data_IF_233543477905
#
_entry.id   IF_233543477905
#
_cell.length_a   1.000
_cell.length_b   1.000
_cell.length_c   1.000
_cell.angle_alpha   90.00
_cell.angle_beta   90.00
_cell.angle_gamma   90.00
#
_symmetry.space_group_name_H-M   'P 1'
#
loop_
_entity.id
_entity.type
_entity.pdbx_description
1 polymer ?
#
# COMPACT_ATOMS: atom_id res chain seq x y z
N UNK A 1 -3.56 -6.69 18.04
CA UNK A 1 -2.50 -7.24 16.80
C UNK A 1 -2.94 -6.19 15.93
N UNK A 2 -1.50 -5.99 14.89
CA UNK A 2 -1.58 -5.18 14.23
C UNK A 2 -2.11 -5.85 12.39
N UNK A 3 -3.24 -6.19 12.57
CA UNK A 3 -3.52 -7.00 11.11
C UNK A 3 -3.37 -6.62 9.83
N UNK A 4 -2.66 -7.16 9.10
CA UNK A 4 -2.19 -6.98 7.37
C UNK A 4 -3.28 -6.20 7.06
N UNK A 5 -4.51 -6.29 7.56
CA UNK A 5 -5.70 -5.69 6.84
C UNK A 5 -5.67 -3.99 7.14
N UNK A 6 -4.45 -3.91 7.96
CA UNK A 6 -4.68 -2.08 7.99
C UNK A 6 -3.89 -1.37 6.98
N UNK A 7 -3.60 -2.43 6.20
CA UNK A 7 -2.88 -1.93 4.48
C UNK A 7 -3.68 -1.57 3.37
N UNK A 8 -5.32 -2.80 3.89
CA UNK A 8 -6.16 -2.68 2.49
C UNK A 8 -7.08 -1.51 2.98
N UNK A 9 -6.96 -0.17 2.33
CA UNK A 9 -7.89 0.80 2.12
C UNK A 9 -8.89 0.76 1.03
N UNK A 10 -9.95 0.32 1.05
CA UNK A 10 -11.01 0.46 -0.16
C UNK A 10 -12.21 1.28 -0.19
N UNK A 11 -13.00 1.73 -0.48
CA UNK A 11 -13.99 2.96 -0.49
C UNK A 11 -15.25 2.21 -0.22
N UNK A 12 -14.96 1.01 -0.24
CA UNK A 12 -16.69 0.61 -0.05
C UNK A 12 -16.87 -0.54 0.81
N UNK A 13 -16.40 -0.47 2.04
CA UNK A 13 -16.61 -1.61 2.89
C UNK A 13 -15.89 -3.27 2.40
N UNK A 14 -15.79 -3.17 1.28
CA UNK A 14 -15.66 -3.92 0.53
C UNK A 14 -14.49 -5.54 1.14
N UNK A 15 -14.98 -6.79 1.33
CA UNK A 15 -14.32 -7.83 1.75
C UNK A 15 -12.87 -8.09 0.88
N UNK A 16 -11.75 -8.06 1.88
CA UNK A 16 -10.79 -8.00 1.49
C UNK A 16 -10.99 -9.20 0.74
N UNK A 17 -10.22 -9.06 -0.62
CA UNK A 17 -9.71 -10.51 -1.82
C UNK A 17 -8.43 -11.29 -1.04
N UNK A 18 -9.27 -12.68 -1.40
CA UNK A 18 -8.54 -13.92 -1.37
C UNK A 18 -6.74 -13.35 -1.16
N UNK A 19 -6.66 -12.51 -2.46
CA UNK A 19 -5.43 -11.92 -3.28
C UNK A 19 -4.84 -10.76 -2.68
N UNK A 20 -5.45 -9.73 -2.03
CA UNK A 20 -4.89 -8.92 -1.00
C UNK A 20 -4.26 -9.11 -0.09
N UNK A 21 -5.32 -10.48 0.70
CA UNK A 21 -4.35 -10.51 2.37
C UNK A 21 -2.90 -10.84 1.86
N UNK A 22 -2.45 -11.92 1.29
CA UNK A 22 -1.26 -11.85 0.90
C UNK A 22 0.14 -11.14 0.67
N UNK A 23 -0.57 -10.53 -0.46
CA UNK A 23 0.25 -8.79 -0.43
C UNK A 23 0.20 -7.84 0.95
N UNK A 24 -0.89 -7.76 1.16
CA UNK A 24 -1.02 -7.10 2.66
C UNK A 24 -0.31 -7.66 4.02
N UNK A 25 -0.17 -8.62 4.02
CA UNK A 25 0.90 -9.83 4.74
C UNK A 25 1.76 -9.05 4.69
N UNK A 26 2.72 -9.19 3.39
CA UNK A 26 4.48 -9.14 2.06
C UNK A 26 4.93 -7.94 2.47
N UNK A 27 4.03 -6.85 3.02
CA UNK A 27 4.51 -5.27 3.32
C UNK A 27 4.51 -4.74 4.35
N UNK A 28 3.63 -5.88 5.19
CA UNK A 28 3.80 -5.59 6.51
C UNK A 28 4.84 -6.35 7.11
N UNK A 29 5.15 -7.46 7.09
CA UNK A 29 6.43 -8.49 7.12
C UNK A 29 7.84 -7.62 6.79
N UNK A 30 7.60 -6.83 5.52
CA UNK A 30 8.89 -6.01 5.27
C UNK A 30 8.90 -4.53 6.02
N UNK A 31 8.03 -4.29 6.53
CA UNK A 31 8.01 -2.74 7.46
C UNK A 31 8.60 -3.01 8.66
N UNK A 32 8.53 -4.51 9.42
CA UNK A 32 9.15 -4.82 10.17
C UNK A 32 10.03 -5.25 10.38
N UNK A 33 11.03 -5.91 9.08
CA UNK A 33 12.07 -6.56 8.46
C UNK A 33 13.14 -4.92 8.55
N UNK A 34 12.84 -3.93 8.12
CA UNK A 34 13.37 -3.07 7.54
C UNK A 34 13.28 -1.39 8.41
N UNK A 35 13.71 -0.96 9.21
CA UNK A 35 13.54 -0.02 10.00
C UNK A 35 13.58 1.44 9.27
N UNK A 36 14.74 1.60 8.13
CA UNK A 36 14.28 2.53 6.65
C UNK A 36 12.73 2.59 6.40
N UNK A 37 13.02 1.81 6.07
CA UNK A 37 11.84 1.44 4.86
C UNK A 37 10.36 1.65 5.36
N UNK A 38 10.28 1.66 7.00
CA UNK A 38 9.05 1.70 7.84
C UNK A 38 8.26 2.53 7.94
N UNK A 39 9.36 4.13 7.52
CA UNK A 39 9.01 5.15 7.52
C UNK A 39 7.57 5.24 6.51
N UNK A 40 8.05 4.47 5.21
CA UNK A 40 7.20 4.61 4.06
C UNK A 40 6.56 4.01 3.73
N UNK A 41 6.91 3.15 3.98
CA UNK A 41 5.97 1.88 3.92
C UNK A 41 4.22 1.84 4.90
N UNK A 42 4.83 2.75 5.96
CA UNK A 42 3.76 3.25 7.65
C UNK A 42 2.31 3.65 6.66
N UNK A 43 3.08 4.59 5.42
CA UNK A 43 1.55 5.53 5.43
C UNK A 43 1.38 4.50 3.71
N UNK A 44 1.84 3.92 3.11
CA UNK A 44 1.43 2.77 2.19
C UNK A 44 0.20 2.29 2.10
N UNK A 45 -1.07 2.35 1.34
CA UNK A 45 -1.47 1.64 1.52
C UNK A 45 -2.15 1.11 0.08
N UNK A 46 -2.74 0.09 -0.04
CA UNK A 46 -3.07 -0.55 -1.23
C UNK A 46 -4.87 -0.28 -1.49
N UNK A 47 -5.57 -0.36 -2.37
CA UNK A 47 -6.77 -0.36 -2.42
C UNK A 47 -7.06 -1.46 -3.27
N UNK A 48 -6.36 -1.99 -4.58
CA UNK A 48 -6.30 -3.38 -4.94
C UNK A 48 -5.20 -3.71 -5.34
N UNK A 49 -5.22 -5.22 -5.51
CA UNK A 49 -4.21 -5.51 -5.92
C UNK A 49 -4.61 -7.04 -7.33
N UNK A 50 -4.14 -6.62 -8.37
CA UNK A 50 -4.77 -7.97 -9.68
C UNK A 50 -3.64 -8.65 -10.52
N UNK A 51 -3.28 -9.86 -10.42
CA UNK A 51 -2.61 -10.84 -10.69
C UNK A 51 -2.49 -10.79 -12.51
N UNK A 52 -1.64 -10.17 -12.90
CA UNK A 52 -1.52 -10.17 -14.75
C UNK A 52 -0.88 -11.10 -15.03
N UNK A 53 -0.95 -11.87 -16.13
CA UNK A 53 0.08 -13.09 -17.00
C UNK A 53 0.75 -11.86 -18.34
N UNK A 54 2.21 -11.91 -17.88
CA UNK A 54 2.79 -11.48 -18.59
C UNK A 54 3.41 -12.02 -20.10
N UNK A 55 4.10 -11.56 -20.81
CA UNK A 55 4.76 -12.29 -22.25
C UNK A 55 6.05 -13.17 -21.73
N UNK A 56 6.16 -14.70 -22.13
CA UNK A 56 7.32 -14.88 -21.53
C UNK A 56 7.07 -16.09 -20.45
N UNK A 57 6.03 -16.37 -19.93
CA UNK A 57 5.29 -16.70 -19.01
C UNK A 57 5.94 -16.80 -17.12
N UNK A 58 5.59 -15.36 -17.52
CA UNK A 58 6.03 -14.31 -15.92
C UNK A 58 4.63 -13.64 -15.54
N UNK A 59 4.52 -14.18 -14.36
CA UNK A 59 3.29 -13.48 -13.49
C UNK A 59 3.81 -12.16 -12.89
N UNK A 60 2.99 -11.21 -13.33
CA UNK A 60 3.20 -9.61 -12.56
C UNK A 60 1.81 -9.25 -11.76
N UNK A 61 2.20 -8.57 -10.69
CA UNK A 61 0.84 -7.87 -9.61
C UNK A 61 0.88 -6.43 -9.48
N UNK A 62 0.13 -5.90 -10.48
CA UNK A 62 -0.30 -4.83 -10.12
C UNK A 62 -0.95 -4.34 -8.98
N UNK A 63 -0.45 -3.28 -8.14
CA UNK A 63 -1.01 -2.63 -6.93
C UNK A 63 -1.18 -1.26 -7.03
N UNK A 64 -2.77 -1.10 -7.19
CA UNK A 64 -3.31 0.06 -7.30
C UNK A 64 -3.37 0.86 -5.45
N UNK A 65 -2.59 1.72 -5.93
CA UNK A 65 -2.17 2.87 -4.42
C UNK A 65 -2.90 4.16 -4.36
N UNK A 66 -3.53 4.43 -3.54
CA UNK A 66 -4.25 5.61 -3.48
C UNK A 66 -3.19 7.10 -3.80
N UNK A 67 -3.88 7.87 -4.99
CA UNK A 67 -2.84 8.83 -5.03
C UNK A 67 -2.73 10.10 -4.23
N UNK A 68 -2.41 10.04 -2.99
CA UNK A 68 -2.51 11.18 -2.09
C UNK A 68 -1.57 12.25 -2.77
N UNK A 69 -2.26 12.88 -3.73
CA UNK A 69 -1.76 14.13 -3.72
C UNK A 69 -1.41 15.25 -2.46
N UNK A 70 0.36 15.42 -2.27
CA UNK A 70 0.74 15.75 -1.38
C UNK A 70 0.38 17.26 -1.65
N UNK A 71 -0.71 17.97 -1.13
CA UNK A 71 -1.32 19.26 -0.92
C UNK A 71 0.18 19.83 -0.42
N UNK A 72 0.56 20.70 -1.57
CA UNK A 72 1.11 21.76 -1.03
C UNK A 72 0.84 22.96 -0.64
N UNK A 73 0.61 22.93 0.93
CA UNK A 73 -0.01 23.38 1.78
C UNK A 73 0.71 24.09 3.16
N UNK A 74 1.74 22.72 3.45
CA UNK A 74 2.20 23.14 5.02
C UNK A 74 3.78 24.00 4.49
N UNK A 75 4.47 24.65 3.01
CA UNK A 75 5.68 25.34 2.91
C UNK A 75 5.26 26.97 3.36
N UNK A 76 4.54 27.66 3.45
CA UNK A 76 3.60 28.78 3.31
C UNK A 76 3.10 29.35 4.81
N UNK A 77 3.24 28.70 5.75
CA UNK A 77 3.06 29.15 7.73
C UNK A 77 4.51 29.33 8.28
N UNK A 78 5.32 29.12 7.87
CA UNK A 78 6.10 29.43 8.84
C UNK A 78 7.80 30.65 7.95
N UNK A 79 6.35 32.09 7.76
CA UNK A 79 7.97 32.85 7.48
C UNK A 79 6.98 34.50 7.37
N UNK A 80 6.57 34.73 7.83
CA UNK A 80 5.75 36.55 8.25
C UNK A 80 5.75 36.29 9.56
#
# INVERSE_FOLDING_TARGET
MYTARRKIQKDKEAEPSEFEEPVAQSLFDLENTNQELKSDLKHLYINSAVQIDVSGNRKAIVIHVPYRVPTEKTFLQNSC
#
